data_IF_921587271880
#
_entry.id   IF_921587271880
#
_cell.length_a   1.000
_cell.length_b   1.000
_cell.length_c   1.000
_cell.angle_alpha   90.00
_cell.angle_beta   90.00
_cell.angle_gamma   90.00
#
_symmetry.space_group_name_H-M   'P 1'
#
loop_
_entity.id
_entity.type
_entity.pdbx_description
1 polymer ?
#
# COMPACT_ATOMS: atom_id res chain seq x y z
N UNK A 1 -73.38 8.67 45.83
CA UNK A 1 -72.12 8.15 45.50
C UNK A 1 -71.13 8.80 45.56
N UNK A 2 -69.86 8.48 46.18
CA UNK A 2 -68.71 9.21 46.46
C UNK A 2 -68.03 9.18 45.34
N UNK A 3 -67.53 10.64 44.77
CA UNK A 3 -66.83 10.90 43.58
C UNK A 3 -65.34 10.60 44.07
N UNK A 4 -64.46 10.18 43.75
CA UNK A 4 -63.15 9.92 44.23
C UNK A 4 -62.44 10.37 42.72
N UNK A 5 -61.48 11.89 43.26
CA UNK A 5 -60.49 12.72 42.79
C UNK A 5 -59.46 12.02 42.59
N UNK A 6 -58.79 11.75 41.61
CA UNK A 6 -57.45 11.30 41.85
C UNK A 6 -56.03 12.06 40.79
N UNK A 7 -55.73 12.84 42.08
CA UNK A 7 -54.37 13.28 42.13
C UNK A 7 -53.37 12.61 40.98
N UNK A 8 -53.57 13.25 39.66
CA UNK A 8 -52.22 12.65 38.89
C UNK A 8 -51.49 13.27 39.03
N UNK A 9 -50.36 12.88 39.88
CA UNK A 9 -48.94 13.20 40.15
C UNK A 9 -47.51 13.44 38.73
N UNK A 10 -48.06 14.03 38.18
CA UNK A 10 -47.21 14.94 36.60
C UNK A 10 -46.19 14.48 37.02
N UNK A 11 -44.72 13.29 37.21
CA UNK A 11 -43.83 13.45 37.65
C UNK A 11 -42.90 13.60 36.33
N UNK A 12 -42.62 14.99 36.35
CA UNK A 12 -41.33 15.68 35.34
C UNK A 12 -40.55 14.80 35.20
N UNK A 13 -40.11 13.52 34.73
CA UNK A 13 -39.44 12.77 33.86
C UNK A 13 -38.09 13.43 33.47
N UNK A 14 -37.27 14.57 33.88
CA UNK A 14 -36.43 15.13 32.66
C UNK A 14 -34.86 14.19 32.50
N UNK A 15 -35.57 13.45 31.49
CA UNK A 15 -34.65 12.69 30.27
C UNK A 15 -33.57 13.53 29.85
N UNK A 16 -32.59 12.95 30.87
CA UNK A 16 -31.13 13.46 30.39
C UNK A 16 -30.42 12.13 28.91
N UNK A 17 -31.04 12.99 27.76
CA UNK A 17 -30.30 12.27 27.09
C UNK A 17 -28.70 12.36 27.28
N UNK A 18 -27.88 11.64 27.87
CA UNK A 18 -26.81 11.71 27.97
C UNK A 18 -25.98 11.14 26.35
N UNK A 19 -25.87 11.89 25.63
CA UNK A 19 -25.28 11.97 24.37
C UNK A 19 -23.61 11.39 24.93
N UNK A 20 -23.80 10.01 24.50
CA UNK A 20 -22.27 9.70 24.17
C UNK A 20 -21.07 10.20 23.86
N UNK A 21 -20.55 11.62 25.26
CA UNK A 21 -19.33 12.44 24.74
C UNK A 21 -18.00 11.52 24.27
N UNK A 22 -17.86 10.58 23.84
CA UNK A 22 -16.55 9.73 23.36
C UNK A 22 -17.45 8.51 22.42
N UNK A 23 -17.50 9.21 21.46
CA UNK A 23 -17.49 8.39 20.36
C UNK A 23 -15.96 8.21 20.13
N UNK A 24 -15.25 7.10 20.66
CA UNK A 24 -14.30 7.30 20.20
C UNK A 24 -13.87 6.79 18.87
N UNK A 25 -13.09 8.22 19.40
CA UNK A 25 -11.85 9.08 18.23
C UNK A 25 -10.78 8.33 17.99
N UNK A 26 -11.39 7.34 17.28
CA UNK A 26 -10.62 5.80 16.15
C UNK A 26 -9.11 6.60 16.05
N UNK A 27 -8.09 6.29 17.12
CA UNK A 27 -6.52 6.85 16.94
C UNK A 27 -6.73 6.67 16.07
N UNK A 28 -6.09 7.13 14.89
CA UNK A 28 -5.41 7.44 13.89
C UNK A 28 -3.18 6.65 13.66
N UNK A 29 -3.49 5.79 13.38
CA UNK A 29 -2.69 4.79 13.18
C UNK A 29 -1.37 5.14 12.12
N UNK A 30 0.37 4.86 11.65
CA UNK A 30 1.02 4.47 10.86
C UNK A 30 0.40 3.36 10.30
N UNK A 31 -0.43 2.23 10.82
CA UNK A 31 -0.48 0.78 10.65
C UNK A 31 -2.07 1.00 9.42
N UNK A 32 -2.54 2.52 9.35
CA UNK A 32 -3.93 2.24 8.76
C UNK A 32 -3.43 3.20 7.47
N UNK A 33 -4.71 2.98 6.54
CA UNK A 33 -4.44 3.18 5.30
C UNK A 33 -4.22 2.46 3.88
N UNK A 34 -3.50 1.36 4.47
CA UNK A 34 -2.81 0.66 3.23
C UNK A 34 -3.68 0.18 2.21
N UNK A 35 -4.65 0.58 1.41
CA UNK A 35 -6.11 0.46 0.85
C UNK A 35 -5.34 0.54 -0.62
N UNK A 36 -4.78 0.44 -1.48
CA UNK A 36 -4.50 0.38 -2.50
C UNK A 36 -3.96 -0.93 -3.11
N UNK A 37 -4.90 -2.02 -3.51
CA UNK A 37 -4.20 -3.08 -3.72
C UNK A 37 -3.76 -3.25 -4.98
N UNK A 38 -2.32 -3.67 -5.48
CA UNK A 38 -1.63 -3.44 -6.53
C UNK A 38 -1.64 -5.55 -6.80
N UNK A 39 -1.42 -6.03 -7.64
CA UNK A 39 -0.88 -7.23 -7.91
C UNK A 39 0.71 -7.24 -9.30
N UNK A 40 1.40 -7.94 -9.01
CA UNK A 40 2.45 -7.80 -9.94
C UNK A 40 3.59 -8.61 -9.39
N UNK A 41 4.44 -9.96 -10.58
CA UNK A 41 4.76 -10.40 -10.09
C UNK A 41 6.79 -10.44 -10.08
N UNK A 42 7.61 -10.62 -9.35
CA UNK A 42 9.30 -9.76 -9.48
C UNK A 42 9.78 -10.77 -9.92
N UNK A 43 11.47 -10.36 -10.28
CA UNK A 43 12.27 -11.02 -10.76
C UNK A 43 13.17 -10.70 -9.97
N UNK A 44 13.66 -11.78 -9.17
CA UNK A 44 14.94 -11.70 -8.37
C UNK A 44 15.96 -11.98 -8.77
N UNK A 45 17.48 -11.23 -7.80
CA UNK A 45 18.59 -10.80 -7.94
C UNK A 45 19.04 -12.07 -8.79
N UNK A 46 19.09 -13.45 -8.78
CA UNK A 46 19.39 -14.58 -9.27
C UNK A 46 18.67 -15.11 -10.63
N UNK A 47 17.66 -13.74 -11.34
CA UNK A 47 16.87 -14.58 -12.23
C UNK A 47 15.44 -14.49 -12.70
N UNK A 48 14.85 -15.42 -10.86
CA UNK A 48 13.65 -16.03 -11.30
C UNK A 48 12.91 -15.17 -10.83
N UNK A 49 11.73 -15.47 -11.48
CA UNK A 49 10.35 -14.88 -11.42
C UNK A 49 9.45 -15.46 -10.36
N UNK A 50 9.17 -14.74 -9.30
CA UNK A 50 7.79 -14.75 -7.92
C UNK A 50 6.71 -14.54 -7.74
N UNK A 51 5.93 -14.49 -7.32
CA UNK A 51 4.48 -13.96 -7.33
C UNK A 51 3.26 -14.96 -8.18
N UNK A 52 2.24 -14.09 -8.49
CA UNK A 52 1.76 -12.61 -8.39
C UNK A 52 2.25 -12.03 -6.54
N UNK A 53 2.68 -10.68 -6.50
CA UNK A 53 3.00 -10.55 -5.00
C UNK A 53 1.97 -10.00 -4.69
N UNK A 54 1.15 -9.88 -3.49
CA UNK A 54 0.06 -8.68 -3.00
C UNK A 54 0.78 -7.07 -2.29
N UNK A 55 0.85 -6.29 -3.13
CA UNK A 55 0.85 -4.85 -2.31
C UNK A 55 -0.38 -4.14 -1.80
N UNK A 56 -0.23 -4.05 -0.38
CA UNK A 56 -0.92 -2.80 -0.34
C UNK A 56 -0.31 -1.60 0.37
N UNK A 57 -0.08 -0.31 -0.32
CA UNK A 57 -0.02 0.51 -0.49
C UNK A 57 -0.19 1.81 0.00
N UNK A 58 -0.03 2.86 0.22
CA UNK A 58 -0.71 4.63 0.65
C UNK A 58 0.27 5.40 0.58
N UNK A 59 -0.07 6.49 0.41
CA UNK A 59 0.96 7.38 0.31
C UNK A 59 0.92 7.71 1.60
N UNK A 60 2.07 8.64 1.67
CA UNK A 60 3.47 8.54 2.69
C UNK A 60 3.69 10.49 2.82
N UNK A 61 4.26 10.28 1.22
CA UNK A 61 3.98 12.04 0.81
C UNK A 61 3.52 12.14 -0.48
N UNK A 62 3.04 13.60 -1.07
CA UNK A 62 2.99 13.40 -2.15
C UNK A 62 3.55 13.04 -3.55
N UNK A 63 4.74 12.64 -2.97
CA UNK A 63 5.54 12.08 -3.97
C UNK A 63 5.80 10.34 -3.92
N UNK A 64 5.44 10.02 -2.85
CA UNK A 64 5.94 8.97 -2.03
C UNK A 64 4.78 7.82 -1.65
N UNK A 65 4.40 6.80 -2.79
CA UNK A 65 3.72 5.46 -1.46
C UNK A 65 4.55 4.38 -1.12
N UNK A 66 4.49 4.08 0.00
CA UNK A 66 4.68 2.98 0.72
C UNK A 66 4.14 1.55 0.81
N UNK A 67 4.28 0.81 0.08
CA UNK A 67 4.03 -0.81 -0.10
C UNK A 67 4.30 -1.24 1.11
N UNK A 68 3.17 -2.34 1.95
CA UNK A 68 3.43 -4.07 2.64
C UNK A 68 3.55 -5.11 1.63
N UNK A 69 4.31 -6.02 1.34
CA UNK A 69 3.57 -6.67 0.55
C UNK A 69 3.99 -8.01 0.74
N UNK A 70 2.69 -8.87 0.49
CA UNK A 70 2.03 -9.79 0.92
C UNK A 70 2.64 -11.18 0.28
N UNK A 71 2.74 -12.83 0.72
CA UNK A 71 2.45 -13.60 -0.67
C UNK A 71 0.98 -14.37 -0.93
N UNK A 72 -0.04 -13.45 -0.52
CA UNK A 72 -1.18 -13.90 -0.85
C UNK A 72 -2.27 -12.59 0.50
N UNK A 73 -3.39 -12.72 -0.83
CA UNK A 73 -4.30 -12.14 0.47
C UNK A 73 -5.10 -12.70 1.76
N UNK A 74 -4.58 -13.88 2.27
CA UNK A 74 -4.93 -14.26 3.44
C UNK A 74 -4.35 -13.43 4.29
N UNK A 75 -5.61 -13.14 5.49
CA UNK A 75 -5.06 -12.42 7.00
C UNK A 75 -3.90 -12.63 7.60
N UNK A 76 -3.43 -14.10 7.60
CA UNK A 76 -2.19 -14.68 8.35
C UNK A 76 -1.06 -14.93 7.30
N UNK A 77 -1.09 -14.08 6.17
CA UNK A 77 0.38 -14.18 4.89
C UNK A 77 1.25 -13.24 5.79
N UNK A 78 1.91 -13.71 5.03
CA UNK A 78 3.81 -13.37 5.56
C UNK A 78 4.21 -11.96 4.52
N UNK A 79 4.57 -11.10 5.28
CA UNK A 79 4.75 -9.75 4.83
C UNK A 79 6.43 -9.89 4.54
N UNK A 80 6.33 -10.14 2.95
CA UNK A 80 7.60 -11.13 2.40
C UNK A 80 8.27 -9.75 1.62
N UNK A 81 7.67 -8.54 1.78
CA UNK A 81 8.50 -7.57 1.16
C UNK A 81 7.87 -5.95 1.63
N UNK A 82 8.99 -4.91 1.16
CA UNK A 82 8.42 -3.42 1.44
C UNK A 82 8.78 -2.64 0.69
N UNK A 83 8.03 -1.81 -0.45
CA UNK A 83 8.42 -0.93 -1.48
C UNK A 83 8.08 0.00 -1.07
N UNK A 84 8.71 1.19 -1.81
CA UNK A 84 8.69 2.30 -2.37
C UNK A 84 8.03 2.52 -3.39
N UNK A 85 7.26 3.46 -4.09
CA UNK A 85 6.60 4.32 -5.42
C UNK A 85 7.16 5.12 -5.45
N UNK A 86 8.19 5.68 -5.69
CA UNK A 86 8.91 7.35 -5.55
C UNK A 86 8.88 7.92 -6.60
N UNK A 87 8.12 9.23 -6.81
CA UNK A 87 7.97 10.05 -8.08
C UNK A 87 9.79 9.87 -9.32
N UNK A 88 9.47 9.66 -10.09
CA UNK A 88 10.61 9.57 -11.11
C UNK A 88 11.46 10.47 -10.63
N UNK A 89 11.51 12.06 -11.08
CA UNK A 89 12.43 13.04 -10.67
C UNK A 89 12.92 13.27 -9.09
N UNK A 90 12.12 12.65 -8.32
CA UNK A 90 12.59 12.59 -7.22
C UNK A 90 13.27 11.21 -6.62
N UNK A 91 13.37 10.34 -7.05
CA UNK A 91 14.53 9.22 -7.05
C UNK A 91 16.01 9.58 -8.05
N UNK A 92 15.28 9.79 -9.62
CA UNK A 92 16.71 9.67 -10.08
C UNK A 92 17.61 11.23 -10.06
N UNK A 93 17.25 12.28 -9.46
CA UNK A 93 18.00 13.21 -9.01
C UNK A 93 18.79 13.05 -7.46
N UNK A 94 18.28 11.72 -6.76
CA UNK A 94 18.74 11.61 -5.79
C UNK A 94 19.47 10.63 -5.36
N UNK A 95 20.21 9.16 -6.39
CA UNK A 95 20.72 8.06 -6.76
C UNK A 95 21.45 8.46 -7.80
N UNK A 96 22.59 7.49 -7.70
CA UNK A 96 23.60 7.21 -8.69
C UNK A 96 22.60 6.28 -10.01
N UNK A 97 22.98 6.21 -11.27
CA UNK A 97 23.20 5.72 -12.11
C UNK A 97 23.16 3.97 -11.72
N UNK A 98 24.18 3.64 -11.28
CA UNK A 98 24.44 2.35 -10.34
C UNK A 98 23.53 1.68 -9.27
N UNK A 99 23.12 2.97 -8.35
CA UNK A 99 22.22 2.46 -7.59
C UNK A 99 20.62 1.98 -8.12
N UNK A 100 20.41 2.83 -8.88
CA UNK A 100 18.95 2.63 -10.11
C UNK A 100 18.60 1.35 -10.24
N UNK A 101 19.89 1.04 -11.49
CA UNK A 101 20.62 -0.22 -12.36
C UNK A 101 19.92 -1.23 -11.54
N UNK A 102 20.89 -1.27 -9.95
CA UNK A 102 21.07 -1.71 -9.47
C UNK A 102 19.85 -2.59 -8.10
N UNK A 103 19.07 -1.51 -7.87
CA UNK A 103 18.00 -1.74 -6.87
C UNK A 103 16.67 -1.09 -7.41
N UNK A 104 16.54 -0.30 -8.40
CA UNK A 104 15.45 0.06 -8.75
C UNK A 104 14.74 -0.39 -9.90
N UNK A 105 13.27 0.18 -10.15
CA UNK A 105 12.81 -0.24 -11.69
C UNK A 105 12.20 0.55 -12.11
N UNK A 106 11.42 0.90 -13.59
CA UNK A 106 10.55 1.72 -13.93
C UNK A 106 9.04 1.33 -14.39
N UNK A 107 8.46 2.06 -13.61
CA UNK A 107 7.31 1.45 -13.54
C UNK A 107 6.04 1.38 -14.61
N UNK A 108 6.75 2.59 -16.03
CA UNK A 108 5.78 2.81 -16.90
C UNK A 108 5.78 1.35 -17.79
N UNK A 109 7.64 0.76 -17.79
CA UNK A 109 7.72 0.04 -18.37
C UNK A 109 7.16 -1.22 -17.74
N UNK A 110 7.00 -1.27 -16.73
CA UNK A 110 6.47 -2.72 -15.40
C UNK A 110 4.72 -2.49 -16.01
N UNK A 111 3.92 -1.19 -16.06
CA UNK A 111 2.97 -1.14 -16.54
C UNK A 111 2.05 -1.30 -17.86
N UNK A 112 2.69 -1.11 -18.65
CA UNK A 112 3.38 -1.31 -20.39
C UNK A 112 3.49 -2.43 -20.62
N UNK A 113 3.70 -3.71 -19.46
CA UNK A 113 3.68 -4.93 -19.62
C UNK A 113 2.73 -5.80 -19.69
N UNK A 114 1.40 -4.63 -19.18
CA UNK A 114 -0.08 -5.36 -18.21
C UNK A 114 0.14 -6.49 -17.15
N UNK A 115 1.49 -6.74 -16.25
CA UNK A 115 2.01 -7.34 -15.33
C UNK A 115 1.16 -6.30 -14.26
N UNK A 116 1.04 -5.16 -13.84
CA UNK A 116 0.87 -4.53 -13.08
C UNK A 116 -1.03 -4.75 -12.87
N UNK A 117 -1.63 -4.93 -12.30
CA UNK A 117 -3.05 -5.17 -11.92
C UNK A 117 -3.38 -4.37 -10.47
N UNK A 118 -4.31 -3.34 -10.53
CA UNK A 118 -4.97 -2.74 -9.63
C UNK A 118 -6.27 -3.43 -9.24
N UNK A 119 -6.43 -3.94 -7.83
CA UNK A 119 -7.63 -4.99 -7.59
C UNK A 119 -8.62 -3.85 -6.46
N UNK A 120 -9.80 -4.34 -6.37
CA UNK A 120 -10.73 -3.76 -5.04
C UNK A 120 -11.04 -2.34 -5.78
N UNK A 121 -11.03 -2.17 -6.56
CA UNK A 121 -11.80 -0.67 -7.25
C UNK A 121 -12.45 -0.83 -8.24
N UNK A 122 -13.19 0.55 -8.90
CA UNK A 122 -13.55 0.44 -10.40
C UNK A 122 -12.47 0.46 -11.57
N UNK A 123 -13.17 -0.39 -12.82
CA UNK A 123 -12.19 -0.16 -13.66
C UNK A 123 -11.42 1.33 -14.14
N UNK A 124 -12.36 2.02 -14.16
CA UNK A 124 -11.69 3.72 -13.77
C UNK A 124 -10.46 4.14 -13.22
N UNK A 125 -10.78 3.70 -12.11
CA UNK A 125 -10.13 4.18 -10.68
C UNK A 125 -8.76 3.29 -10.93
N UNK A 126 -8.91 1.82 -10.90
CA UNK A 126 -7.40 0.54 -11.47
C UNK A 126 -6.64 1.64 -12.65
N UNK A 127 -7.53 2.19 -13.82
CA UNK A 127 -6.45 2.91 -14.54
C UNK A 127 -6.08 4.26 -14.30
N UNK A 128 -6.90 4.83 -13.13
CA UNK A 128 -5.80 6.03 -12.96
C UNK A 128 -4.56 5.65 -12.03
N UNK A 129 -5.07 4.76 -11.11
CA UNK A 129 -4.05 4.54 -9.93
C UNK A 129 -2.31 4.04 -11.16
N UNK A 130 -2.96 3.04 -11.94
CA UNK A 130 -1.73 2.86 -12.79
C UNK A 130 -0.95 3.67 -13.34
N UNK A 131 -2.15 4.62 -14.36
CA UNK A 131 -1.53 5.75 -14.62
C UNK A 131 -0.23 6.75 -13.43
N UNK A 132 -0.83 6.41 -12.37
CA UNK A 132 -0.06 7.27 -11.36
C UNK A 132 0.96 6.52 -11.30
N UNK A 133 1.01 5.24 -11.09
CA UNK A 133 2.35 4.20 -10.71
C UNK A 133 3.10 4.14 -11.81
N UNK A 134 3.32 4.40 -13.40
CA UNK A 134 3.69 4.58 -14.27
C UNK A 134 4.52 5.95 -14.23
N UNK A 135 4.42 6.73 -13.29
CA UNK A 135 5.28 8.48 -12.96
C UNK A 135 6.37 8.16 -11.99
N UNK A 136 6.38 6.92 -11.93
CA UNK A 136 7.24 6.50 -10.34
C UNK A 136 8.39 5.59 -10.90
N UNK A 137 9.47 5.19 -9.80
CA UNK A 137 10.42 4.03 -9.44
C UNK A 137 10.18 3.57 -8.31
N UNK A 138 10.08 2.38 -8.74
CA UNK A 138 9.56 1.39 -7.58
C UNK A 138 11.90 1.00 -6.70
N UNK A 139 11.51 0.65 -5.81
CA UNK A 139 12.54 -0.01 -5.03
C UNK A 139 11.71 -0.55 -3.96
N UNK A 140 12.01 -2.44 -4.40
CA UNK A 140 11.90 -3.33 -3.13
C UNK A 140 13.12 -4.01 -2.47
N UNK A 141 12.69 -4.04 -1.12
CA UNK A 141 13.42 -4.94 -0.06
C UNK A 141 12.75 -6.00 0.49
N UNK A 142 13.40 -7.26 -0.06
CA UNK A 142 12.68 -8.65 0.54
C UNK A 142 13.24 -8.99 1.51
N UNK A 143 12.54 -9.65 2.44
CA UNK A 143 12.75 -9.29 3.80
C UNK A 143 13.43 -11.02 4.12
N UNK A 144 12.50 -11.49 3.47
CA UNK A 144 12.36 -12.96 3.56
C UNK A 144 12.44 -14.09 2.42
N UNK A 145 13.76 -15.05 2.74
CA UNK A 145 13.96 -15.57 1.55
C UNK A 145 13.35 -16.93 1.22
N UNK A 146 12.90 -16.77 -0.48
CA UNK A 146 11.95 -17.86 -0.63
C UNK A 146 12.16 -19.29 0.08
N UNK A 147 11.46 -20.14 0.84
CA UNK A 147 11.60 -21.62 1.22
C UNK A 147 12.18 -20.89 2.58
N UNK A 148 12.66 -20.40 3.18
CA UNK A 148 12.87 -19.88 4.48
C UNK A 148 11.93 -20.21 5.55
N UNK A 149 11.56 -20.62 6.98
CA UNK A 149 11.24 -20.89 8.04
C UNK A 149 10.53 -19.49 8.77
N UNK A 150 11.56 -18.76 8.69
CA UNK A 150 11.76 -17.87 9.00
C UNK A 150 12.52 -17.06 8.64
N UNK A 151 12.32 -15.60 8.52
CA UNK A 151 13.70 -14.25 8.22
C UNK A 151 15.01 -13.96 8.62
N UNK A 152 15.48 -14.28 7.88
CA UNK A 152 17.08 -14.56 8.87
C UNK A 152 17.70 -13.17 8.57
N UNK A 153 17.75 -11.97 8.36
CA UNK A 153 18.75 -10.85 7.85
C UNK A 153 19.19 -10.66 6.89
N UNK A 154 19.12 -11.93 6.03
CA UNK A 154 19.14 -11.47 4.48
C UNK A 154 18.30 -10.44 3.81
N UNK A 155 18.62 -9.22 2.73
CA UNK A 155 18.09 -8.75 2.24
C UNK A 155 18.00 -8.73 0.72
N UNK A 156 17.37 -8.75 -0.12
CA UNK A 156 17.14 -8.85 -1.25
C UNK A 156 16.74 -7.77 -2.24
N UNK A 157 17.30 -7.16 -3.38
CA UNK A 157 16.52 -6.31 -3.91
C UNK A 157 15.86 -6.44 -5.47
N UNK A 158 14.44 -7.42 -5.54
CA UNK A 158 14.20 -7.86 -6.46
C UNK A 158 13.58 -6.42 -7.22
N UNK A 159 13.05 -6.47 -8.85
CA UNK A 159 12.67 -5.51 -9.46
C UNK A 159 11.47 -6.01 -10.41
N UNK A 160 10.81 -5.03 -10.92
CA UNK A 160 10.05 -5.86 -12.09
C UNK A 160 10.47 -6.45 -13.04
N UNK A 161 9.46 -7.40 -13.06
CA UNK A 161 10.51 -8.38 -14.73
C UNK A 161 10.38 -8.27 -15.98
N UNK A 162 10.01 -6.54 -16.10
CA UNK A 162 10.71 -5.50 -17.19
C UNK A 162 11.84 -4.83 -17.29
N UNK A 163 12.63 -4.92 -15.64
CA UNK A 163 13.64 -3.97 -15.68
C UNK A 163 15.16 -4.84 -16.41
N UNK A 164 15.46 -3.60 -17.10
CA UNK A 164 16.35 -3.50 -17.84
C UNK A 164 17.30 -2.24 -17.22
N UNK A 165 19.41 -2.59 -17.16
CA UNK A 165 19.72 -1.59 -16.96
C UNK A 165 20.21 -1.01 -18.11
N UNK A 166 19.71 0.64 -17.60
CA UNK A 166 19.92 2.03 -18.64
C UNK A 166 21.58 2.37 -18.86
N UNK A 167 21.82 3.19 -19.10
CA UNK A 167 23.28 3.74 -20.02
C UNK A 167 22.87 5.55 -19.26
N UNK A 168 21.77 5.90 -18.71
CA UNK A 168 21.72 7.17 -18.20
C UNK A 168 20.73 7.03 -17.39
N UNK A 169 20.50 8.22 -16.45
CA UNK A 169 18.80 8.50 -16.20
C UNK A 169 18.42 9.75 -16.67
N UNK A 170 17.03 9.26 -16.64
CA UNK A 170 16.45 10.50 -18.05
C UNK A 170 16.09 11.12 -16.45
N UNK A 171 15.55 12.00 -16.20
CA UNK A 171 15.08 13.38 -15.40
C UNK A 171 14.08 13.53 -16.27
N UNK A 172 12.74 13.15 -16.02
CA UNK A 172 11.46 13.71 -16.16
C UNK A 172 11.69 14.96 -15.71
N UNK A 173 10.62 16.29 -16.60
CA UNK A 173 10.73 17.61 -16.28
C UNK A 173 10.01 18.23 -15.06
#
# INVERSE_FOLDING_TARGET
MKKKLWLVSTLLAIIFTVTPLFADEKVQSPAEGFNIHIVAPHRHEDGTVHGPYHHYCKPIKPEILQCMIFLSTDPKAELVEIEYFIDKKLARTNVTLEQWNKHFHDHKEEVATGRVQVLDVSPEKAKELAEAASKTDGILFHLWPVGAKIPNGTVMFPTAVSHKPVQKLEIPE
#
